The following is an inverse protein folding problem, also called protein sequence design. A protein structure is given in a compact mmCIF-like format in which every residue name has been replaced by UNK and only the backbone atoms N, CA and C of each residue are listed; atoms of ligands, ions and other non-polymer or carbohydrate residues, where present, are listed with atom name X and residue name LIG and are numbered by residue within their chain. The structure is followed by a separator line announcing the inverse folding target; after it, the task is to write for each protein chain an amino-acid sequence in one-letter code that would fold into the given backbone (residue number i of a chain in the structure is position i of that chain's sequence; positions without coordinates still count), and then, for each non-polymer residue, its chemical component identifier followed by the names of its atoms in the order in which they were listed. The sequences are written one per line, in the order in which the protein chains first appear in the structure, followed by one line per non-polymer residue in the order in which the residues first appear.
data_IF_087673515751
#
_entry.id   IF_087673515751
#
_cell.length_a   1.000
_cell.length_b   1.000
_cell.length_c   1.000
_cell.angle_alpha   90.00
_cell.angle_beta   90.00
_cell.angle_gamma   90.00
#
_symmetry.space_group_name_H-M   'P 1'
#
loop_
_entity.id
_entity.type
_entity.pdbx_description
1 polymer ?
#
# COMPACT_ATOMS: atom_id res chain seq x y z
N UNK A 1 8.80 -11.67 4.65
CA UNK A 1 8.64 -10.34 4.75
C UNK A 1 10.00 -10.23 3.32
N UNK A 2 9.58 -9.54 2.55
CA UNK A 2 10.45 -9.47 1.38
C UNK A 2 11.14 -8.29 1.05
N UNK A 3 12.12 -8.16 1.06
CA UNK A 3 13.19 -7.05 0.74
C UNK A 3 13.25 -6.07 -0.80
N UNK A 4 12.87 -4.66 -0.90
CA UNK A 4 13.06 -3.95 -1.90
C UNK A 4 14.14 -3.14 -1.87
N UNK A 5 14.70 -2.58 -2.95
CA UNK A 5 15.61 -1.23 -3.09
C UNK A 5 14.66 -0.21 -3.12
N UNK A 6 14.94 0.41 -2.64
CA UNK A 6 14.60 2.30 -2.61
C UNK A 6 15.60 3.06 -2.86
N UNK A 7 16.38 3.20 -3.60
CA UNK A 7 17.11 4.61 -3.99
C UNK A 7 18.25 3.61 -3.22
N UNK A 8 18.63 2.47 -3.54
CA UNK A 8 19.97 1.85 -2.35
C UNK A 8 19.93 1.66 -1.39
N UNK A 9 18.50 1.75 -0.40
CA UNK A 9 18.03 1.40 0.89
C UNK A 9 17.17 0.25 0.22
N UNK A 10 17.46 -0.89 1.46
CA UNK A 10 17.08 -2.08 1.66
C UNK A 10 15.53 -1.65 2.70
N UNK A 11 14.49 -1.60 1.94
CA UNK A 11 12.97 -1.57 2.91
C UNK A 11 12.32 -2.61 3.00
N UNK A 12 11.20 -3.17 3.65
CA UNK A 12 10.33 -4.43 4.15
C UNK A 12 9.59 -4.11 2.84
N UNK A 13 8.98 -4.55 1.84
CA UNK A 13 7.77 -4.97 1.07
C UNK A 13 6.67 -6.21 2.05
N UNK A 14 5.19 -5.41 2.57
CA UNK A 14 4.53 -6.36 2.81
C UNK A 14 3.54 -6.85 1.84
N UNK A 15 3.25 -8.10 1.62
CA UNK A 15 2.54 -8.89 0.64
C UNK A 15 0.74 -8.60 1.86
N UNK A 16 0.08 -7.89 0.78
CA UNK A 16 -1.42 -7.53 1.25
C UNK A 16 -2.49 -8.14 1.03
N UNK A 17 -2.17 -9.29 0.14
CA UNK A 17 -3.45 -9.91 -0.42
C UNK A 17 -3.47 -9.49 -2.26
N UNK A 18 -3.95 -10.47 -2.88
CA UNK A 18 -4.37 -9.90 -3.94
C UNK A 18 -3.16 -9.11 -5.40
N UNK A 19 -1.97 -10.21 -4.68
CA UNK A 19 -1.09 -9.06 -5.78
C UNK A 19 -0.72 -7.87 -5.45
N UNK A 20 -1.19 -6.90 -3.86
CA UNK A 20 -0.92 -6.34 -3.56
C UNK A 20 0.33 -6.28 -2.19
N UNK A 21 1.34 -5.03 -2.66
CA UNK A 21 2.59 -5.37 -1.81
C UNK A 21 2.63 -3.61 -1.51
N UNK A 22 2.76 -3.24 -0.04
CA UNK A 22 2.76 -2.37 0.69
C UNK A 22 4.12 -1.97 0.88
N UNK A 23 5.08 -0.66 0.93
CA UNK A 23 6.07 -0.29 1.35
C UNK A 23 6.70 1.02 2.14
N UNK A 24 6.37 1.20 3.37
CA UNK A 24 7.23 2.36 3.73
C UNK A 24 8.20 2.85 3.63
N UNK A 25 8.68 4.19 2.84
CA UNK A 25 9.58 4.64 2.67
C UNK A 25 9.94 5.62 3.55
N UNK A 26 9.42 6.06 4.88
CA UNK A 26 9.43 6.54 5.69
C UNK A 26 8.74 7.84 5.85
N UNK A 27 8.17 8.43 4.60
CA UNK A 27 7.15 9.16 4.47
C UNK A 27 6.04 9.06 3.92
N UNK A 28 5.64 7.87 3.08
CA UNK A 28 4.39 7.71 3.07
C UNK A 28 4.20 6.04 2.06
N UNK A 29 3.63 5.44 1.72
CA UNK A 29 3.33 4.18 1.18
C UNK A 29 3.38 3.82 -0.23
N UNK A 30 4.10 3.20 -0.87
CA UNK A 30 4.14 2.49 -2.49
C UNK A 30 2.88 1.73 -2.17
N UNK A 31 2.33 1.20 -3.00
CA UNK A 31 1.31 0.47 -3.81
C UNK A 31 2.26 -0.22 -4.96
N UNK A 32 2.78 -1.36 -4.74
CA UNK A 32 3.00 -2.28 -5.67
C UNK A 32 2.22 -3.61 -5.94
N UNK A 33 1.27 -3.24 -7.51
CA UNK A 33 0.91 -4.06 -7.96
C UNK A 33 1.60 -5.57 -8.89
N UNK A 34 0.90 -6.54 -8.75
CA UNK A 34 1.97 -7.85 -9.48
C UNK A 34 3.41 -8.38 -8.73
N UNK A 35 4.04 -7.58 -8.90
CA UNK A 35 5.39 -8.02 -8.10
C UNK A 35 5.87 -5.95 -7.33
N UNK A 36 6.63 -7.01 -5.40
CA UNK A 36 7.40 -6.05 -5.20
C UNK A 36 8.46 -5.30 -6.08
N UNK A 37 9.19 -6.03 -6.66
CA UNK A 37 10.61 -5.54 -7.36
C UNK A 37 10.31 -4.84 -8.35
N UNK A 38 9.06 -5.33 -9.72
CA UNK A 38 9.33 -4.91 -10.79
C UNK A 38 7.44 -4.94 -10.97
N UNK A 39 6.88 -4.24 -10.36
CA UNK A 39 5.65 -3.70 -10.32
C UNK A 39 4.95 -3.41 -11.85
N UNK A 40 3.88 -3.92 -12.16
CA UNK A 40 3.06 -3.10 -13.20
C UNK A 40 2.68 -2.14 -13.03
N UNK A 41 2.19 -1.21 -12.13
CA UNK A 41 1.50 -0.39 -11.24
C UNK A 41 2.32 0.23 -10.10
N UNK A 42 2.46 1.81 -9.97
CA UNK A 42 2.96 2.33 -8.64
C UNK A 42 1.95 3.15 -8.34
N UNK A 43 1.25 2.86 -7.13
CA UNK A 43 0.82 3.91 -6.33
C UNK A 43 1.41 4.44 -5.15
N UNK A 44 1.44 5.98 -4.87
CA UNK A 44 1.79 6.44 -3.40
C UNK A 44 0.81 7.24 -2.91
N UNK A 45 1.04 6.95 -1.77
CA UNK A 45 0.08 7.28 -0.23
C UNK A 45 1.14 8.47 0.41
N UNK A 46 0.78 9.71 0.17
CA UNK A 46 0.97 10.54 1.10
C UNK A 46 0.20 11.04 2.13
N UNK A 47 0.33 11.41 3.34
CA UNK A 47 -0.14 11.27 4.61
C UNK A 47 -1.46 11.81 4.70
N UNK A 48 -1.98 12.71 4.00
CA UNK A 48 -3.26 13.31 3.00
C UNK A 48 -4.10 12.58 2.76
N UNK A 49 -3.76 11.55 1.25
CA UNK A 49 -4.30 10.29 1.19
C UNK A 49 -4.91 9.17 1.95
N UNK A 50 -3.41 8.92 2.62
CA UNK A 50 -3.82 7.67 3.19
C UNK A 50 -5.28 8.03 4.21
N UNK A 51 -4.97 9.57 4.99
CA UNK A 51 -6.23 9.82 5.78
C UNK A 51 -7.83 9.96 4.80
N UNK A 52 -7.59 10.89 3.90
CA UNK A 52 -8.69 10.00 3.07
C UNK A 52 -9.29 8.72 2.58
N UNK A 53 -8.47 7.67 2.42
CA UNK A 53 -8.35 6.62 2.20
C UNK A 53 -8.74 5.78 3.39
N UNK A 54 -8.77 6.52 4.62
CA UNK A 54 -9.18 5.43 5.89
C UNK A 54 -10.71 5.75 5.82
N UNK A 55 -10.83 6.97 5.54
CA UNK A 55 -12.57 7.64 5.95
C UNK A 55 -13.23 6.76 4.55
N UNK A 56 -13.06 6.50 3.76
CA UNK A 56 -13.65 5.68 2.76
C UNK A 56 -13.83 4.16 2.96
N UNK A 57 -12.59 3.51 3.57
CA UNK A 57 -12.88 2.49 4.05
C UNK A 57 -13.47 1.88 5.10
N UNK A 58 -13.31 3.24 6.27
CA UNK A 58 -14.72 2.84 7.41
C UNK A 58 -16.12 3.24 6.94
N UNK A 59 -16.43 3.67 5.33
CA UNK A 59 -17.66 4.08 5.26
C UNK A 59 -18.01 2.71 4.52
N UNK A 60 -17.20 1.99 3.51
CA UNK A 60 -17.31 0.92 2.93
C UNK A 60 -17.64 -0.27 4.23
N UNK A 61 -16.66 -0.32 5.12
CA UNK A 61 -17.04 -1.33 6.22
C UNK A 61 -18.15 -1.49 6.73
N UNK A 62 -18.85 0.15 6.82
CA UNK A 62 -20.10 0.39 7.49
C UNK A 62 -21.26 -0.09 6.77
N UNK A 63 -21.00 -0.19 5.37
CA UNK A 63 -21.96 -0.19 4.47
C UNK A 63 -21.92 -1.98 4.22
N UNK A 64 -21.08 -2.77 4.49
CA UNK A 64 -20.63 -4.43 4.73
C UNK A 64 -21.56 -5.07 5.94
N UNK A 65 -20.84 -4.23 6.56
CA UNK A 65 -21.87 -4.74 7.96
C UNK A 65 -23.60 -4.60 8.17
N UNK A 66 -23.92 -4.03 7.63
CA UNK A 66 -25.54 -3.90 7.05
C UNK A 66 -26.39 -4.43 6.46
N UNK A 67 -25.35 -5.40 5.99
CA UNK A 67 -26.58 -6.38 4.58
C UNK A 67 -26.01 -7.56 5.41
#
# INVERSE_FOLDING_TARGET
MEMIDYHGKQVPATYCGDGVYAIFDGLGIWLHANDHKNPTDKIYLEPSVIESLNDFIKEVLSKRSKS
#
